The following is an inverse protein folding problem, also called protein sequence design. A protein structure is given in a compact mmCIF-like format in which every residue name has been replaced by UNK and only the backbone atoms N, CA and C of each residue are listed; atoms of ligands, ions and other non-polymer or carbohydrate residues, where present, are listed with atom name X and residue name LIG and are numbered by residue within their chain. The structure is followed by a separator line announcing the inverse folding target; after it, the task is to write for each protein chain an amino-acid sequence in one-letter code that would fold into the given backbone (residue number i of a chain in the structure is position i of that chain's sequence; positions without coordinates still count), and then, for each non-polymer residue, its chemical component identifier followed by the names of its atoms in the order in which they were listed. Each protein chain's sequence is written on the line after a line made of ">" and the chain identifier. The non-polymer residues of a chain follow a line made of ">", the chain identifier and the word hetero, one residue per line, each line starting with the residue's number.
data_IF_875411259683
#
_entry.id   IF_875411259683
#
_cell.length_a   1.000
_cell.length_b   1.000
_cell.length_c   1.000
_cell.angle_alpha   90.00
_cell.angle_beta   90.00
_cell.angle_gamma   90.00
#
_symmetry.space_group_name_H-M   'P 1'
#
loop_
_entity.id
_entity.type
_entity.pdbx_description
1 polymer ?
#
# COMPACT_ATOMS: atom_id res chain seq x y z
N UNK A 1 -5.31 9.74 3.32
CA UNK A 1 -4.06 9.79 3.18
C UNK A 1 -3.70 8.51 4.43
N UNK A 2 -2.62 7.63 4.25
CA UNK A 2 -2.09 7.06 5.21
C UNK A 2 -0.81 7.29 5.25
N UNK A 3 -0.49 7.58 6.30
CA UNK A 3 1.21 7.19 7.32
C UNK A 3 1.49 6.08 7.46
N UNK A 4 2.87 5.52 7.34
CA UNK A 4 3.82 4.98 7.71
C UNK A 4 5.15 5.49 8.03
N UNK A 5 4.86 5.70 9.46
CA UNK A 5 5.84 6.77 10.00
C UNK A 5 7.34 5.05 10.92
N UNK A 6 7.99 5.52 11.13
CA UNK A 6 9.48 4.68 11.28
C UNK A 6 10.23 5.32 11.80
N UNK A 7 11.47 4.86 12.51
CA UNK A 7 12.55 5.51 12.78
C UNK A 7 13.72 6.11 11.64
N UNK A 8 13.58 5.40 10.81
CA UNK A 8 14.34 5.30 9.60
C UNK A 8 13.98 6.41 8.36
N UNK A 9 12.88 6.09 7.78
CA UNK A 9 12.15 6.70 6.85
C UNK A 9 10.86 6.64 7.17
N UNK A 10 9.83 7.71 6.64
CA UNK A 10 8.78 7.63 6.66
C UNK A 10 7.99 7.85 5.18
N UNK A 11 7.17 7.19 4.85
CA UNK A 11 6.04 6.61 4.10
C UNK A 11 4.67 7.88 4.10
N UNK A 12 4.25 8.71 3.28
CA UNK A 12 3.16 9.21 3.02
C UNK A 12 2.70 9.36 1.58
N UNK A 13 1.45 8.38 2.04
CA UNK A 13 0.46 8.29 1.07
C UNK A 13 -0.71 9.02 0.86
N UNK A 14 -0.93 9.97 -0.07
CA UNK A 14 -2.09 11.02 -0.63
C UNK A 14 -3.02 10.30 -1.39
N UNK A 15 -3.91 9.90 -1.81
CA UNK A 15 -4.63 9.56 -2.76
C UNK A 15 -6.38 9.59 -2.74
N UNK A 16 -6.66 9.93 -4.10
CA UNK A 16 -8.16 9.37 -3.96
C UNK A 16 -8.33 8.08 -5.08
N UNK A 17 -9.64 7.79 -4.30
CA UNK A 17 -10.24 6.18 -4.29
C UNK A 17 -10.46 6.44 -5.98
N UNK A 18 -10.16 5.34 -6.41
CA UNK A 18 -10.40 4.84 -8.27
C UNK A 18 -9.59 5.69 -8.90
N UNK A 19 -9.06 6.84 -8.64
CA UNK A 19 -7.87 7.71 -9.21
C UNK A 19 -6.71 7.24 -9.54
N UNK A 20 -6.63 7.11 -10.77
CA UNK A 20 -4.76 6.76 -10.89
C UNK A 20 -4.24 7.76 -10.95
N UNK A 21 -3.03 7.63 -10.16
CA UNK A 21 -2.06 8.68 -9.72
C UNK A 21 -0.75 7.99 -10.59
N UNK A 22 0.35 8.84 -10.46
CA UNK A 22 1.40 8.92 -10.45
C UNK A 22 2.55 8.52 -9.00
N UNK A 23 2.41 7.84 -8.37
CA UNK A 23 3.30 7.43 -7.27
C UNK A 23 5.24 7.69 -7.79
N UNK A 24 5.43 8.25 -6.90
CA UNK A 24 6.86 8.82 -7.13
C UNK A 24 7.79 7.66 -5.49
N UNK A 25 7.80 6.27 -5.66
CA UNK A 25 8.79 5.60 -4.56
C UNK A 25 9.88 5.31 -4.88
N UNK A 26 10.73 6.90 -5.27
CA UNK A 26 12.13 7.20 -5.02
C UNK A 26 12.51 7.10 -3.64
N UNK A 27 11.69 7.34 -2.95
CA UNK A 27 12.34 7.25 -1.14
C UNK A 27 12.56 5.41 -0.79
N UNK A 28 11.74 4.46 -1.32
CA UNK A 28 11.72 3.12 -1.32
C UNK A 28 12.71 2.49 -2.47
N UNK A 29 12.52 2.35 -3.86
CA UNK A 29 13.25 1.99 -4.49
C UNK A 29 13.46 2.65 -6.05
N UNK A 30 13.44 4.30 -6.05
CA UNK A 30 13.76 4.61 -6.87
C UNK A 30 12.89 5.19 -8.28
N UNK A 31 11.94 4.75 -8.27
CA UNK A 31 11.11 4.27 -9.40
C UNK A 31 9.56 4.89 -9.05
N UNK A 32 9.01 5.08 -10.59
CA UNK A 32 7.43 5.66 -10.60
C UNK A 32 6.82 4.62 -11.30
N UNK A 33 6.03 4.43 -10.54
CA UNK A 33 4.51 3.71 -10.79
C UNK A 33 3.09 4.50 -11.18
N UNK A 34 2.07 3.74 -11.71
CA UNK A 34 0.95 4.07 -12.09
C UNK A 34 -0.21 3.69 -10.89
N UNK A 35 -0.23 4.55 -10.16
CA UNK A 35 -1.36 3.40 -8.44
C UNK A 35 -2.11 3.77 -8.59
N UNK A 36 -3.38 2.82 -8.15
CA UNK A 36 -4.75 3.13 -8.47
C UNK A 36 -4.97 2.65 -7.12
N UNK A 37 -5.52 3.32 -5.99
CA UNK A 37 -6.07 2.46 -5.08
C UNK A 37 -7.61 2.40 -5.08
N UNK A 38 -8.63 1.09 -4.75
CA UNK A 38 -10.15 0.94 -5.24
C UNK A 38 -10.48 0.18 -3.66
N UNK A 39 -11.81 -0.10 -3.29
CA UNK A 39 -12.62 -0.69 -2.04
C UNK A 39 -12.67 -2.01 -3.18
N UNK A 40 -12.98 -3.04 -2.89
CA UNK A 40 -12.98 -4.43 -2.87
C UNK A 40 -13.79 -4.95 -2.00
N UNK A 41 -15.20 -4.54 -1.69
CA UNK A 41 -15.66 -5.48 -0.53
C UNK A 41 -15.44 -4.48 0.35
N UNK A 42 -14.84 -5.44 1.71
CA UNK A 42 -14.80 -4.56 3.25
C UNK A 42 -12.84 -4.11 2.84
N UNK A 43 -12.12 -4.51 2.04
CA UNK A 43 -10.79 -4.33 1.71
C UNK A 43 -10.38 -3.23 0.83
N UNK A 44 -9.66 -2.63 1.25
CA UNK A 44 -8.79 -1.24 0.30
C UNK A 44 -7.56 -1.97 -0.68
N UNK A 45 -7.48 -2.04 -2.07
CA UNK A 45 -6.72 -2.38 -2.54
C UNK A 45 -5.81 -1.68 -3.03
N UNK A 46 -4.93 -1.46 -3.32
CA UNK A 46 -4.01 -1.21 -4.41
C UNK A 46 -3.40 -1.70 -4.94
N UNK A 47 -3.46 -1.40 -6.63
CA UNK A 47 -2.23 -1.29 -7.70
C UNK A 47 -1.60 -0.48 -7.88
N UNK A 48 0.14 -1.24 -8.14
CA UNK A 48 0.82 -0.64 -8.36
C UNK A 48 1.46 -1.30 -10.06
N UNK A 49 1.15 -0.37 -11.07
CA UNK A 49 1.41 -0.93 -12.86
C UNK A 49 2.75 -0.21 -13.00
N UNK A 50 3.67 -0.95 -13.03
CA UNK A 50 5.22 -0.22 -12.95
C UNK A 50 5.72 -1.65 -13.87
N UNK A 51 7.13 -1.78 -13.91
CA UNK A 51 8.18 -2.55 -14.31
C UNK A 51 8.08 -3.73 -13.00
N UNK A 52 7.53 -3.60 -11.93
CA UNK A 52 7.34 -4.97 -11.49
C UNK A 52 5.87 -5.22 -11.84
N UNK A 53 5.87 -7.02 -12.23
CA UNK A 53 3.99 -7.41 -12.08
C UNK A 53 3.88 -7.76 -10.87
N UNK A 54 2.64 -8.15 -10.60
CA UNK A 54 1.78 -8.24 -9.53
C UNK A 54 2.30 -7.50 -8.09
N UNK A 55 3.04 -5.56 -8.53
CA UNK A 55 3.18 -4.90 -7.26
C UNK A 55 1.52 -4.38 -6.88
N UNK A 56 1.64 -4.17 -5.67
CA UNK A 56 0.23 -4.05 -5.03
C UNK A 56 0.03 -4.04 -3.72
N UNK A 57 -0.88 -3.72 -2.88
CA UNK A 57 -0.95 -4.08 -1.49
C UNK A 57 -2.45 -3.98 -0.92
N UNK A 58 -2.55 -4.80 -0.14
CA UNK A 58 -4.54 -4.66 0.18
C UNK A 58 -4.48 -4.86 1.89
N UNK A 59 -5.07 -3.86 2.38
CA UNK A 59 -5.58 -3.68 3.52
C UNK A 59 -7.04 -3.87 4.01
N UNK A 60 -7.21 -4.40 5.39
CA UNK A 60 -8.31 -5.25 5.27
C UNK A 60 -7.84 -4.71 7.57
N UNK A 61 -9.44 -4.82 7.71
CA UNK A 61 -9.58 -4.73 9.00
C UNK A 61 -10.21 -5.97 9.92
N UNK A 62 -9.63 -6.39 10.53
CA UNK A 62 -10.47 -8.03 11.34
C UNK A 62 -10.26 -7.50 12.97
N UNK A 63 -10.89 -7.19 13.12
CA UNK A 63 -11.65 -6.58 14.63
C UNK A 63 -10.97 -5.19 14.97
N UNK A 64 -10.16 -5.39 15.84
CA UNK A 64 -8.98 -3.94 16.14
C UNK A 64 -7.87 -4.19 15.61
N UNK A 65 -7.63 -5.47 14.65
CA UNK A 65 -6.55 -5.32 13.95
C UNK A 65 -6.28 -5.04 12.47
N UNK A 66 -5.28 -3.97 12.08
CA UNK A 66 -5.34 -3.45 10.16
C UNK A 66 -4.54 -4.93 9.66
N UNK A 67 -4.76 -5.48 8.94
CA UNK A 67 -3.98 -6.42 7.93
C UNK A 67 -3.50 -5.58 7.27
N UNK A 68 -2.26 -5.81 6.60
CA UNK A 68 -1.70 -5.50 5.59
C UNK A 68 -0.78 -6.38 4.46
N UNK A 69 -1.19 -6.70 3.61
CA UNK A 69 -0.70 -7.80 2.36
C UNK A 69 0.13 -7.00 1.20
N UNK A 70 1.33 -7.38 1.53
CA UNK A 70 2.21 -5.96 0.08
C UNK A 70 2.76 -7.59 -0.98
N UNK A 71 2.45 -7.43 -2.18
CA UNK A 71 2.72 -8.22 -3.06
C UNK A 71 3.88 -7.28 -4.47
N UNK A 72 4.66 -8.25 -4.50
CA UNK A 72 5.93 -8.13 -5.62
C UNK A 72 6.30 -9.01 -6.44
N UNK A 73 5.98 -9.30 -7.70
CA UNK A 73 6.13 -10.53 -8.62
C UNK A 73 5.47 -11.36 -8.01
N UNK A 74 6.95 -12.85 -7.17
CA UNK A 74 6.07 -14.16 -6.77
C UNK A 74 6.05 -14.07 -5.13
N UNK A 75 6.63 -12.74 -4.45
CA UNK A 75 6.90 -12.34 -3.09
C UNK A 75 5.50 -12.10 -2.46
N UNK A 76 5.39 -12.68 -1.25
CA UNK A 76 4.33 -11.81 -0.21
C UNK A 76 4.83 -11.52 1.00
N UNK A 77 4.82 -10.22 1.33
CA UNK A 77 4.38 -9.60 2.68
C UNK A 77 3.51 -9.66 3.32
N UNK A 78 3.69 -9.65 4.89
CA UNK A 78 2.28 -9.86 5.41
C UNK A 78 2.56 -9.27 7.13
N UNK A 79 1.83 -8.28 7.15
CA UNK A 79 2.07 -7.32 8.59
C UNK A 79 0.79 -7.08 9.29
N UNK A 80 0.69 -7.02 10.14
CA UNK A 80 -0.66 -6.91 11.04
C UNK A 80 -0.13 -6.08 12.72
N UNK A 81 -0.93 -4.86 12.53
CA UNK A 81 -0.95 -3.73 13.48
C UNK A 81 -1.74 -3.56 14.15
N UNK A 82 -1.87 -3.59 16.07
CA UNK A 82 -2.52 -3.69 16.82
C UNK A 82 -3.60 -1.80 16.75
N UNK A 83 -4.58 -1.78 16.33
CA UNK A 83 -5.13 -0.69 16.72
C UNK A 83 -4.90 -0.41 18.63
N UNK A 84 -4.11 1.25 18.61
CA UNK A 84 -3.96 1.53 19.90
C UNK A 84 -4.72 2.49 19.63
N UNK A 85 -4.87 3.01 21.43
CA UNK A 85 -5.92 4.54 21.90
C UNK A 85 -4.86 5.26 22.02
#
# INVERSE_FOLDING_TARGET
>A
VIRTITSLRDYVMDFDLGVQFEEDLGPVDGRKCQTTVFWEGDQLVCEQLGEKRNRGWRHWLEGDRLHLRMTAEDEVCVQVFQKVK
#
